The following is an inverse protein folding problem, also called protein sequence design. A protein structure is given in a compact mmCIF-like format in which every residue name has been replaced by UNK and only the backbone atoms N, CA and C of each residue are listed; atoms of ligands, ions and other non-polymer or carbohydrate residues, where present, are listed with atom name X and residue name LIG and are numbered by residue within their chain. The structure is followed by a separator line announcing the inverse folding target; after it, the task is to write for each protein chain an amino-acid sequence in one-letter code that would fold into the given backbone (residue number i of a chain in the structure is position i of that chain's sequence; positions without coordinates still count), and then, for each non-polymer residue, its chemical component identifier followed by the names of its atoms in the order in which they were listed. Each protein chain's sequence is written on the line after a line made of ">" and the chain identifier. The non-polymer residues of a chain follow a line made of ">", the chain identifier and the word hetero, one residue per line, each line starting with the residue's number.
data_IF_458878331599
#
_entry.id   IF_458878331599
#
_cell.length_a   1.000
_cell.length_b   1.000
_cell.length_c   1.000
_cell.angle_alpha   90.00
_cell.angle_beta   90.00
_cell.angle_gamma   90.00
#
_symmetry.space_group_name_H-M   'P 1'
#
loop_
_entity.id
_entity.type
_entity.pdbx_description
1 polymer ?
#
# COMPACT_ATOMS: atom_id res chain seq x y z
N UNK A 1 2.27 -33.92 59.42
CA UNK A 1 2.78 -32.60 59.72
C UNK A 1 4.20 -32.44 58.45
N UNK A 2 4.87 -33.36 58.12
CA UNK A 2 6.11 -33.43 57.08
C UNK A 2 5.60 -34.23 56.01
N UNK A 3 4.87 -35.03 56.18
CA UNK A 3 4.34 -35.52 54.57
C UNK A 3 3.21 -34.49 54.02
N UNK A 4 2.90 -34.04 55.00
CA UNK A 4 1.51 -32.50 54.19
C UNK A 4 2.74 -31.90 53.39
N UNK A 5 3.61 -31.20 54.54
CA UNK A 5 4.28 -30.54 53.67
C UNK A 5 4.87 -30.85 52.57
N UNK A 6 5.57 -31.82 52.33
CA UNK A 6 6.75 -31.95 50.85
C UNK A 6 5.68 -32.60 49.96
N UNK A 7 4.24 -33.07 50.00
CA UNK A 7 3.10 -33.19 49.25
C UNK A 7 2.85 -31.58 48.55
N UNK A 8 2.52 -30.95 49.43
CA UNK A 8 1.61 -29.83 49.20
C UNK A 8 3.18 -28.76 48.48
N UNK A 9 3.99 -28.79 48.63
CA UNK A 9 6.06 -28.40 48.06
C UNK A 9 5.55 -29.15 46.80
N UNK A 10 5.74 -30.14 47.00
CA UNK A 10 5.91 -31.11 45.09
C UNK A 10 4.71 -30.36 44.34
N UNK A 11 3.45 -30.36 44.57
CA UNK A 11 2.30 -30.67 43.91
C UNK A 11 2.48 -28.87 43.55
N UNK A 12 2.33 -27.90 44.14
CA UNK A 12 3.12 -26.67 44.10
C UNK A 12 3.91 -26.02 42.88
N UNK A 13 5.16 -26.68 42.62
CA UNK A 13 6.49 -26.64 42.00
C UNK A 13 6.17 -27.31 40.94
N UNK A 14 5.49 -28.39 40.68
CA UNK A 14 5.01 -28.89 39.35
C UNK A 14 3.57 -28.15 38.42
N UNK A 15 2.87 -27.75 39.39
CA UNK A 15 2.06 -26.97 38.90
C UNK A 15 2.35 -25.89 38.37
N UNK A 16 3.46 -24.74 39.01
CA UNK A 16 4.00 -23.88 39.22
C UNK A 16 4.42 -23.98 37.26
N UNK A 17 5.43 -24.70 37.53
CA UNK A 17 6.55 -25.21 36.52
C UNK A 17 5.91 -25.69 35.07
N UNK A 18 4.33 -26.14 35.37
CA UNK A 18 3.61 -26.77 34.31
C UNK A 18 2.63 -25.76 33.60
N UNK A 19 2.58 -24.58 34.21
CA UNK A 19 1.69 -23.75 34.02
C UNK A 19 2.70 -22.81 33.32
N UNK A 20 3.74 -22.19 34.22
CA UNK A 20 4.37 -21.16 33.57
C UNK A 20 4.99 -21.78 32.49
N UNK A 21 5.34 -23.08 32.22
CA UNK A 21 5.98 -23.44 30.84
C UNK A 21 4.76 -23.44 29.64
N UNK A 22 3.58 -24.04 30.00
CA UNK A 22 2.80 -24.16 28.70
C UNK A 22 1.90 -22.72 28.11
N UNK A 23 1.83 -21.94 29.32
CA UNK A 23 1.20 -20.81 29.02
C UNK A 23 2.27 -20.03 28.70
N UNK A 24 3.67 -19.65 28.65
CA UNK A 24 4.73 -18.56 28.04
C UNK A 24 5.32 -18.97 27.20
N UNK A 25 5.08 -20.72 26.81
CA UNK A 25 5.08 -21.17 25.52
C UNK A 25 4.04 -20.98 24.23
N UNK A 26 2.90 -21.47 25.14
CA UNK A 26 1.54 -21.00 24.25
C UNK A 26 1.31 -19.72 23.35
N UNK A 27 1.87 -19.02 24.69
CA UNK A 27 1.12 -17.16 24.66
C UNK A 27 1.98 -16.94 23.72
N UNK A 28 3.07 -17.18 23.95
CA UNK A 28 4.26 -16.75 23.03
C UNK A 28 4.27 -17.19 21.26
N UNK A 29 4.57 -18.47 21.61
CA UNK A 29 4.70 -18.60 19.93
C UNK A 29 3.01 -18.35 19.33
N UNK A 30 2.31 -18.37 20.14
CA UNK A 30 0.44 -18.32 19.23
C UNK A 30 0.32 -16.97 19.15
N UNK A 31 0.73 -15.88 20.38
CA UNK A 31 0.61 -14.35 19.85
C UNK A 31 1.64 -13.87 19.13
N UNK A 32 2.96 -14.61 19.35
CA UNK A 32 3.84 -13.97 18.05
C UNK A 32 3.89 -14.51 16.91
N UNK A 33 3.44 -15.85 16.64
CA UNK A 33 3.36 -16.06 15.24
C UNK A 33 1.83 -15.45 14.64
N UNK A 34 0.59 -15.43 15.34
CA UNK A 34 -0.43 -14.43 14.88
C UNK A 34 -0.88 -13.39 14.63
N UNK A 35 0.29 -12.70 15.84
CA UNK A 35 0.19 -11.02 15.32
C UNK A 35 1.44 -10.88 14.60
N UNK A 36 2.24 -11.66 14.04
CA UNK A 36 3.37 -11.09 13.19
C UNK A 36 3.28 -11.27 11.75
N UNK A 37 2.55 -13.06 11.79
CA UNK A 37 1.76 -13.48 10.59
C UNK A 37 0.78 -12.02 10.34
N UNK A 38 -0.38 -11.82 10.83
CA UNK A 38 -1.60 -11.47 10.66
C UNK A 38 -1.39 -10.16 10.40
N UNK A 39 -0.47 -9.19 10.99
CA UNK A 39 0.03 -7.92 11.17
C UNK A 39 1.02 -7.59 9.97
N UNK A 40 1.79 -8.72 9.37
CA UNK A 40 2.92 -8.70 8.34
C UNK A 40 2.09 -8.20 7.01
N UNK A 41 0.79 -9.77 6.84
CA UNK A 41 0.62 -9.85 5.79
C UNK A 41 -0.82 -9.10 5.71
N UNK A 42 -0.98 -8.53 6.40
CA UNK A 42 -2.73 -7.56 6.35
C UNK A 42 -1.99 -6.11 5.47
N UNK A 43 -0.71 -5.80 7.08
CA UNK A 43 -0.28 -4.59 6.62
C UNK A 43 0.57 -4.55 4.90
N UNK A 44 1.10 -5.46 4.44
CA UNK A 44 2.00 -5.45 3.72
C UNK A 44 0.88 -5.75 2.59
N UNK A 45 0.16 -6.83 2.70
CA UNK A 45 -0.67 -6.59 1.69
C UNK A 45 -1.95 -5.71 0.89
N UNK A 46 -2.03 -5.10 2.11
CA UNK A 46 -3.20 -4.08 2.48
C UNK A 46 -2.52 -2.69 1.60
N UNK A 47 -1.33 -2.21 2.44
CA UNK A 47 -0.63 -1.18 2.12
C UNK A 47 -0.20 -1.33 0.41
N UNK A 48 0.41 -2.28 0.58
CA UNK A 48 0.93 -2.71 -0.87
C UNK A 48 -0.14 -2.72 -2.09
N UNK A 49 -1.16 -3.19 -2.13
CA UNK A 49 -2.51 -3.10 -2.55
C UNK A 49 -3.06 -1.71 -3.17
N UNK A 50 -3.44 -1.49 -1.80
CA UNK A 50 -3.95 0.16 -2.10
C UNK A 50 -3.19 1.17 -2.77
N UNK A 51 -1.78 1.12 -1.77
CA UNK A 51 -0.82 2.45 -2.15
C UNK A 51 -0.54 2.11 -3.91
N UNK A 52 -0.04 0.82 -4.21
CA UNK A 52 0.40 0.69 -5.77
C UNK A 52 -0.78 0.50 -6.43
N UNK A 53 -2.08 0.22 -6.42
CA UNK A 53 -3.46 0.10 -6.86
C UNK A 53 -3.86 1.91 -7.14
N UNK A 54 -3.77 2.83 -6.29
CA UNK A 54 -4.23 4.28 -5.56
C UNK A 54 -3.32 4.77 -6.70
N UNK A 55 -2.07 4.67 -6.57
CA UNK A 55 -1.01 5.59 -6.62
C UNK A 55 -1.07 5.45 -8.56
N UNK A 56 -0.88 3.98 -8.38
CA UNK A 56 -0.87 3.61 -10.54
C UNK A 56 -2.04 4.25 -11.00
N UNK A 57 -3.17 4.00 -10.54
CA UNK A 57 -4.20 4.44 -11.33
C UNK A 57 -4.55 5.92 -10.87
N UNK A 58 -4.35 6.45 -9.98
CA UNK A 58 -4.27 8.08 -9.74
C UNK A 58 -3.36 8.79 -11.05
N UNK A 59 -2.31 8.62 -10.84
CA UNK A 59 -1.21 9.14 -11.10
C UNK A 59 -1.28 8.83 -12.97
N UNK A 60 -1.11 7.59 -13.39
CA UNK A 60 -1.57 7.32 -14.59
C UNK A 60 -2.61 7.86 -15.43
N UNK A 61 -4.01 7.62 -14.43
CA UNK A 61 -5.27 8.59 -15.42
C UNK A 61 -5.12 9.70 -15.30
N UNK A 62 -4.60 10.19 -14.35
CA UNK A 62 -4.40 12.01 -13.94
C UNK A 62 -3.17 12.32 -15.14
N UNK A 63 -2.35 11.80 -15.27
CA UNK A 63 -1.24 12.21 -16.02
C UNK A 63 -1.75 12.02 -17.71
N UNK A 64 -1.86 10.51 -18.14
CA UNK A 64 -2.42 10.20 -19.29
C UNK A 64 -3.84 11.14 -19.66
N UNK A 65 -4.79 11.42 -18.95
CA UNK A 65 -6.15 12.63 -19.17
C UNK A 65 -5.18 13.90 -19.00
N UNK A 66 -4.22 14.54 -18.21
CA UNK A 66 -4.14 15.72 -18.62
C UNK A 66 -3.08 16.16 -19.66
N UNK A 67 -2.39 15.41 -19.87
CA UNK A 67 -1.03 15.25 -21.03
C UNK A 67 -1.81 15.46 -22.11
N UNK A 68 -2.24 13.84 -22.81
CA UNK A 68 -3.09 13.97 -23.78
C UNK A 68 -4.33 15.11 -24.29
N UNK A 69 -4.91 15.77 -23.23
CA UNK A 69 -6.04 16.74 -23.40
C UNK A 69 -5.16 17.61 -23.34
N UNK A 70 -4.40 18.72 -22.56
CA UNK A 70 -3.62 19.53 -22.38
C UNK A 70 -2.56 19.75 -23.77
N UNK A 71 -2.17 18.63 -24.25
CA UNK A 71 -1.13 18.83 -25.28
C UNK A 71 -1.82 18.65 -26.59
N UNK A 72 -2.87 17.99 -26.56
CA UNK A 72 -3.47 17.81 -27.86
C UNK A 72 -4.39 19.07 -28.63
N UNK A 73 -4.75 19.38 -27.78
CA UNK A 73 -5.94 20.65 -27.39
C UNK A 73 -4.71 21.87 -27.96
N UNK A 74 -3.59 22.07 -27.17
CA UNK A 74 -2.66 23.26 -27.22
C UNK A 74 -2.29 23.05 -28.48
N UNK A 75 -1.49 22.21 -28.85
CA UNK A 75 -0.60 21.97 -30.30
C UNK A 75 -1.63 21.42 -31.07
N UNK A 76 -3.33 21.15 -31.43
CA UNK A 76 -3.78 21.44 -32.07
C UNK A 76 -4.26 23.03 -32.49
N UNK A 77 -4.78 23.43 -31.49
CA UNK A 77 -5.19 24.90 -31.41
C UNK A 77 -4.16 26.24 -32.03
N UNK A 78 -2.70 25.95 -31.68
CA UNK A 78 -1.68 26.48 -31.89
C UNK A 78 -1.25 26.24 -33.55
N UNK A 79 -1.04 25.00 -33.74
CA UNK A 79 -0.85 24.68 -35.14
C UNK A 79 -1.75 24.84 -35.99
N UNK A 80 -3.11 24.85 -35.74
CA UNK A 80 -4.42 25.30 -36.56
C UNK A 80 -4.28 26.71 -36.69
N UNK A 81 -3.69 27.42 -35.88
CA UNK A 81 -4.04 29.00 -35.66
C UNK A 81 -2.83 29.52 -36.64
N UNK A 82 -1.88 29.07 -36.46
CA UNK A 82 -0.29 29.68 -37.01
C UNK A 82 -0.13 29.12 -38.73
N UNK A 83 -0.84 27.74 -39.01
CA UNK A 83 -1.28 27.68 -40.83
C UNK A 83 -2.28 28.28 -41.06
N UNK A 84 -3.08 28.31 -40.59
CA UNK A 84 -3.98 29.39 -41.28
C UNK A 84 -3.93 30.73 -41.41
N UNK A 85 -3.20 31.55 -40.28
CA UNK A 85 -2.76 32.48 -40.25
C UNK A 85 -1.53 32.45 -41.37
N UNK A 86 -0.47 31.84 -41.91
CA UNK A 86 0.29 31.82 -42.92
C UNK A 86 -0.24 31.18 -44.41
N UNK A 87 -1.31 30.70 -43.92
CA UNK A 87 -1.50 30.52 -46.24
C UNK A 87 -2.57 31.54 -45.96
N UNK A 88 -3.54 31.58 -45.17
CA UNK A 88 -4.10 33.61 -45.39
C UNK A 88 -3.19 34.57 -45.41
N UNK A 89 -2.24 34.86 -45.05
CA UNK A 89 -0.88 35.76 -45.49
C UNK A 89 -0.61 35.30 -47.29
N UNK A 90 -0.16 34.34 -47.17
CA UNK A 90 0.44 33.59 -48.24
C UNK A 90 -0.54 33.82 -49.38
N UNK A 91 -1.59 33.89 -49.26
CA UNK A 91 -2.83 34.05 -50.11
C UNK A 91 -2.93 35.45 -50.53
N UNK A 92 -3.12 36.48 -49.55
CA UNK A 92 -3.19 37.84 -49.39
C UNK A 92 -1.98 38.47 -50.48
N UNK A 93 -0.65 37.88 -50.28
CA UNK A 93 0.60 38.34 -50.81
C UNK A 93 0.46 38.07 -52.48
N UNK A 94 -0.52 36.81 -52.80
CA UNK A 94 -0.51 36.77 -54.33
C UNK A 94 -1.96 36.71 -55.00
N UNK A 95 -2.48 37.42 -54.09
CA UNK A 95 -3.73 37.90 -54.92
C UNK A 95 -3.81 39.86 -54.74
N UNK A 96 -2.53 40.00 -54.07
CA UNK A 96 -2.19 42.10 -54.36
C UNK A 96 -0.83 41.84 -55.20
#
# INVERSE_FOLDING_TARGET
>A
MYVCMCVCVYVCMCVCMYVCMYVCMYVCMYVCMYVCMYVCMYVCMYVCMYVCMYVCMYVCMYVCMYVCMYVCMYVCMYVCMYVCMYVFCMSLCLYV
#
